data_IF_171422722301
#
_entry.id   IF_171422722301
#
_cell.length_a   1.000
_cell.length_b   1.000
_cell.length_c   1.000
_cell.angle_alpha   90.00
_cell.angle_beta   90.00
_cell.angle_gamma   90.00
#
_symmetry.space_group_name_H-M   'P 1'
#
loop_
_entity.id
_entity.type
_entity.pdbx_description
1 polymer ?
#
# COMPACT_ATOMS: atom_id res chain seq x y z
N UNK A 1 -58.32 47.42 -34.60
CA UNK A 1 -58.07 46.47 -33.43
C UNK A 1 -57.28 46.54 -32.74
N UNK A 2 -57.43 46.58 -31.43
CA UNK A 2 -56.96 47.19 -29.94
C UNK A 2 -55.53 46.22 -29.81
N UNK A 3 -54.56 46.21 -29.30
CA UNK A 3 -54.17 47.25 -28.24
C UNK A 3 -53.72 46.33 -27.02
N UNK A 4 -52.66 47.01 -26.34
CA UNK A 4 -51.90 46.59 -25.26
C UNK A 4 -50.38 47.08 -24.97
N UNK A 5 -50.04 48.27 -24.51
CA UNK A 5 -48.90 48.72 -23.69
C UNK A 5 -48.52 47.36 -22.07
N UNK A 6 -47.42 47.53 -22.13
CA UNK A 6 -47.03 47.51 -20.49
C UNK A 6 -45.43 48.02 -20.28
N UNK A 7 -45.85 49.09 -19.32
CA UNK A 7 -44.45 49.87 -18.50
C UNK A 7 -43.99 49.04 -17.90
N UNK A 8 -42.95 49.15 -16.81
CA UNK A 8 -42.49 48.84 -15.58
C UNK A 8 -41.20 48.09 -16.03
N UNK A 9 -39.68 48.51 -15.57
CA UNK A 9 -39.59 50.06 -14.59
C UNK A 9 -38.47 50.00 -14.56
N UNK A 10 -37.70 50.89 -14.11
CA UNK A 10 -36.38 51.47 -14.26
C UNK A 10 -36.29 51.38 -12.35
N UNK A 11 -34.85 50.89 -12.22
CA UNK A 11 -34.76 50.51 -10.90
C UNK A 11 -33.83 51.31 -11.00
N UNK A 12 -33.50 52.80 -10.12
CA UNK A 12 -32.10 53.33 -10.08
C UNK A 12 -30.87 52.57 -8.73
N UNK A 13 -29.88 52.14 -9.27
CA UNK A 13 -29.02 51.96 -8.40
C UNK A 13 -27.99 53.51 -8.01
N UNK A 14 -27.87 52.97 -6.83
CA UNK A 14 -27.22 54.10 -5.80
C UNK A 14 -25.66 54.05 -5.51
N UNK A 15 -24.72 54.95 -6.16
CA UNK A 15 -23.61 55.45 -6.14
C UNK A 15 -22.81 53.92 -5.26
N UNK A 16 -21.38 54.02 -6.33
CA UNK A 16 -20.15 54.21 -5.57
C UNK A 16 -19.05 54.17 -6.40
N UNK A 17 -18.70 55.47 -6.13
CA UNK A 17 -17.53 56.47 -6.27
C UNK A 17 -15.74 55.79 -6.74
N UNK A 18 -15.64 55.63 -7.69
CA UNK A 18 -14.21 55.43 -8.64
C UNK A 18 -13.29 56.29 -7.67
N UNK A 19 -12.57 55.50 -6.72
CA UNK A 19 -11.10 55.83 -6.19
C UNK A 19 -10.40 55.48 -7.06
N UNK A 20 -9.60 56.66 -7.37
CA UNK A 20 -8.53 56.82 -8.40
C UNK A 20 -7.19 56.25 -7.72
N UNK A 21 -6.71 55.20 -8.10
CA UNK A 21 -5.49 54.43 -7.44
C UNK A 21 -4.62 55.35 -8.00
N UNK A 22 -3.65 56.42 -7.98
CA UNK A 22 -2.18 56.77 -8.25
C UNK A 22 -1.35 55.61 -8.23
N UNK A 23 -0.81 55.42 -9.90
CA UNK A 23 0.57 54.91 -10.05
C UNK A 23 1.64 56.09 -9.05
N UNK A 24 2.12 55.33 -7.96
CA UNK A 24 3.08 55.58 -7.17
C UNK A 24 4.19 55.55 -7.63
N UNK A 25 5.40 55.53 -8.35
CA UNK A 25 6.65 54.72 -8.45
C UNK A 25 7.57 55.50 -7.44
N UNK A 26 8.11 55.09 -6.94
CA UNK A 26 9.42 55.17 -5.92
C UNK A 26 9.95 54.14 -6.01
N UNK A 27 11.62 54.73 -6.33
CA UNK A 27 12.68 54.13 -6.29
C UNK A 27 12.88 54.69 -4.82
N UNK A 28 14.10 53.94 -4.54
CA UNK A 28 15.78 54.26 -3.26
C UNK A 28 15.60 52.92 -2.50
N UNK A 29 16.14 51.53 -2.80
CA UNK A 29 17.79 51.63 -2.38
C UNK A 29 17.93 51.45 -0.65
N UNK A 30 18.63 50.39 -0.37
CA UNK A 30 19.62 49.47 0.88
C UNK A 30 18.62 49.08 1.83
N UNK A 31 18.87 47.99 2.23
CA UNK A 31 20.19 46.51 2.26
C UNK A 31 20.08 45.77 2.53
N UNK A 32 21.06 44.94 2.65
CA UNK A 32 21.52 43.31 3.10
C UNK A 32 20.93 42.71 4.54
N UNK A 33 20.94 41.19 4.23
CA UNK A 33 21.23 40.09 4.94
C UNK A 33 21.46 39.24 3.92
N UNK A 34 22.90 38.76 3.83
CA UNK A 34 22.98 37.51 2.84
C UNK A 34 23.33 36.21 3.38
N UNK A 35 23.08 35.18 3.16
CA UNK A 35 23.26 33.68 3.20
C UNK A 35 24.34 33.39 2.28
N UNK A 36 25.11 32.38 3.09
CA UNK A 36 26.44 32.04 2.38
C UNK A 36 26.81 31.26 1.37
N UNK A 37 27.21 31.04 0.65
CA UNK A 37 28.56 30.37 0.33
C UNK A 37 29.37 30.53 -0.89
N UNK A 38 30.68 30.27 -0.41
CA UNK A 38 31.90 30.73 -1.20
C UNK A 38 32.33 30.55 -3.03
N UNK A 39 32.45 31.57 -3.39
CA UNK A 39 33.11 30.79 -4.64
C UNK A 39 34.52 31.62 -5.21
N UNK A 40 35.58 30.56 -4.72
CA UNK A 40 36.45 30.26 -6.02
C UNK A 40 36.91 31.93 -6.77
N UNK A 41 38.65 31.89 -6.13
CA UNK A 41 39.56 32.79 -6.71
C UNK A 41 41.00 31.54 -6.96
N UNK A 42 40.88 30.74 -8.08
CA UNK A 42 42.11 31.84 -8.54
C UNK A 42 42.29 31.64 -10.25
N UNK A 43 42.13 32.03 -11.12
CA UNK A 43 42.85 31.94 -12.46
C UNK A 43 44.14 31.55 -12.65
N UNK A 44 44.33 30.22 -13.61
CA UNK A 44 44.99 30.94 -15.00
C UNK A 44 45.05 29.57 -15.91
N UNK A 45 44.85 30.15 -17.29
CA UNK A 45 44.98 29.32 -18.49
C UNK A 45 46.07 28.40 -18.85
N UNK A 46 46.51 27.46 -19.61
CA UNK A 46 47.21 27.63 -20.54
C UNK A 46 46.84 25.68 -21.50
N UNK A 47 47.28 26.08 -22.24
CA UNK A 47 47.26 25.13 -23.35
C UNK A 47 46.68 23.70 -23.55
N UNK A 48 46.19 23.33 -25.05
CA UNK A 48 45.41 21.79 -25.10
C UNK A 48 46.91 21.57 -25.50
N UNK A 49 46.75 19.87 -25.52
CA UNK A 49 46.99 19.14 -26.63
C UNK A 49 46.20 17.55 -26.21
N UNK A 50 45.33 16.75 -27.05
CA UNK A 50 45.97 15.32 -27.92
C UNK A 50 45.10 14.64 -26.76
N UNK A 51 44.56 13.57 -27.64
CA UNK A 51 44.57 11.81 -27.68
C UNK A 51 43.63 11.54 -26.41
N UNK A 52 42.38 10.62 -26.56
CA UNK A 52 41.58 10.20 -26.03
C UNK A 52 42.32 8.91 -25.71
N UNK A 53 41.92 9.05 -24.15
CA UNK A 53 42.08 7.65 -23.02
C UNK A 53 40.92 7.29 -22.72
N UNK A 54 40.48 6.43 -23.35
CA UNK A 54 39.05 6.02 -22.50
C UNK A 54 39.19 5.51 -21.16
N UNK A 55 38.35 6.34 -20.24
CA UNK A 55 38.28 6.37 -19.08
C UNK A 55 37.47 4.48 -18.53
N UNK A 56 38.15 3.93 -18.20
CA UNK A 56 37.12 3.02 -17.75
C UNK A 56 36.20 3.05 -16.60
N UNK A 57 35.08 3.01 -17.60
CA UNK A 57 33.64 2.87 -17.13
C UNK A 57 33.90 2.20 -15.79
N UNK A 58 33.32 2.89 -14.98
CA UNK A 58 33.84 2.31 -13.26
C UNK A 58 32.47 1.40 -13.25
N UNK A 59 32.75 0.48 -12.78
CA UNK A 59 31.98 -0.85 -13.09
C UNK A 59 30.71 -0.97 -12.45
N UNK A 60 29.73 -0.93 -13.10
CA UNK A 60 28.20 -0.70 -12.90
C UNK A 60 27.99 -2.67 -12.31
N UNK A 61 28.55 -2.69 -10.75
CA UNK A 61 28.70 -4.02 -9.98
C UNK A 61 28.78 -3.64 -9.10
N UNK A 62 27.19 -2.89 -8.17
CA UNK A 62 26.81 -3.25 -7.38
C UNK A 62 25.34 -4.59 -7.91
N UNK A 63 26.25 -5.81 -7.71
CA UNK A 63 25.53 -7.02 -7.26
C UNK A 63 24.76 -6.70 -6.29
N UNK A 64 23.12 -6.73 -6.44
CA UNK A 64 22.61 -7.05 -5.47
C UNK A 64 23.03 -8.60 -4.14
N UNK A 65 23.13 -7.84 -3.19
CA UNK A 65 23.55 -8.92 -2.22
C UNK A 65 22.02 -9.80 -2.31
N UNK A 66 22.04 -10.88 -3.13
CA UNK A 66 21.08 -11.98 -2.18
C UNK A 66 21.52 -12.24 -0.87
N UNK A 67 20.65 -11.13 -0.15
CA UNK A 67 20.79 -11.13 1.55
C UNK A 67 20.18 -12.52 2.04
N UNK A 68 21.34 -13.35 2.21
CA UNK A 68 21.77 -14.26 2.94
C UNK A 68 20.91 -15.20 3.98
N UNK A 69 19.73 -15.97 3.95
CA UNK A 69 19.10 -16.62 5.10
C UNK A 69 20.49 -17.75 5.09
N UNK A 70 21.31 -18.09 4.54
CA UNK A 70 21.99 -19.19 4.21
C UNK A 70 22.74 -19.57 5.50
N UNK A 71 22.93 -18.73 6.69
CA UNK A 71 23.92 -19.02 7.82
C UNK A 71 23.28 -18.35 8.86
N UNK A 72 21.80 -18.02 8.66
CA UNK A 72 21.65 -17.93 10.52
C UNK A 72 20.90 -18.82 11.54
N UNK A 73 20.87 -19.19 12.66
CA UNK A 73 20.27 -20.03 13.51
C UNK A 73 18.69 -19.99 13.23
N UNK A 74 18.46 -21.57 12.60
CA UNK A 74 17.34 -21.61 12.81
C UNK A 74 16.04 -21.80 13.90
N UNK A 75 15.74 -20.61 14.76
CA UNK A 75 14.98 -20.58 15.55
C UNK A 75 13.33 -20.91 15.30
N UNK A 76 13.21 -22.14 16.53
CA UNK A 76 12.10 -22.84 16.65
C UNK A 76 10.75 -21.75 16.51
N UNK A 77 9.75 -21.77 15.75
CA UNK A 77 8.84 -21.39 15.62
C UNK A 77 7.72 -20.49 17.20
N UNK A 78 7.87 -21.80 17.79
CA UNK A 78 7.21 -21.32 19.50
C UNK A 78 8.24 -20.47 19.88
N UNK A 79 9.41 -20.51 20.37
CA UNK A 79 10.34 -19.81 21.04
C UNK A 79 10.38 -17.92 19.76
N UNK A 80 10.63 -18.10 18.84
CA UNK A 80 10.35 -16.97 18.01
C UNK A 80 8.80 -16.26 18.74
N UNK A 81 8.06 -16.70 18.75
CA UNK A 81 6.48 -16.08 19.09
C UNK A 81 6.27 -15.47 20.38
N UNK A 82 7.47 -16.99 21.13
CA UNK A 82 7.48 -16.38 23.09
C UNK A 82 8.54 -14.87 22.82
N UNK A 83 9.61 -14.53 22.40
CA UNK A 83 10.30 -13.55 22.24
C UNK A 83 9.38 -12.38 21.65
N UNK A 84 8.88 -12.50 21.04
CA UNK A 84 7.85 -11.36 19.95
C UNK A 84 6.82 -11.06 21.56
N UNK A 85 6.13 -12.17 22.16
CA UNK A 85 4.99 -11.81 23.15
C UNK A 85 5.85 -11.09 23.97
N UNK A 86 7.00 -11.20 24.56
CA UNK A 86 7.46 -11.10 25.77
C UNK A 86 7.59 -9.30 25.91
N UNK A 87 7.62 -8.76 24.81
CA UNK A 87 7.80 -7.28 23.99
C UNK A 87 6.48 -7.04 24.72
N UNK A 88 6.25 -5.38 25.06
CA UNK A 88 5.27 -4.86 25.71
C UNK A 88 4.01 -4.22 24.69
N UNK A 89 4.96 -3.85 23.65
CA UNK A 89 4.40 -2.57 22.09
C UNK A 89 4.31 -3.31 21.07
N UNK A 90 3.52 -3.75 20.51
CA UNK A 90 3.28 -4.54 18.83
C UNK A 90 2.86 -3.12 17.81
N UNK A 91 3.51 -3.26 16.77
CA UNK A 91 2.47 -3.09 15.98
C UNK A 91 2.19 -4.09 14.92
N UNK A 92 0.80 -3.70 14.21
CA UNK A 92 0.90 -4.56 12.94
C UNK A 92 1.05 -4.28 11.57
N UNK A 93 0.93 -4.94 10.68
CA UNK A 93 0.52 -4.44 9.03
C UNK A 93 -0.27 -5.40 8.59
N UNK A 94 -1.70 -4.69 8.05
CA UNK A 94 -2.59 -5.20 7.70
C UNK A 94 -3.05 -4.70 6.11
N UNK A 95 -3.43 -5.36 5.33
CA UNK A 95 -4.85 -4.56 4.18
C UNK A 95 -6.39 -4.81 4.54
N UNK A 96 -6.40 -3.20 4.57
CA UNK A 96 -7.54 -2.31 4.76
C UNK A 96 -8.08 -2.24 3.58
N UNK A 97 -9.29 -2.59 3.25
CA UNK A 97 -10.03 -2.27 1.76
C UNK A 97 -8.99 -1.72 0.71
N UNK A 98 -7.66 -3.12 0.57
CA UNK A 98 -6.93 -3.25 -0.44
C UNK A 98 -5.20 -2.27 -0.24
N UNK A 99 -5.64 -1.50 0.88
CA UNK A 99 -4.27 -0.63 1.32
C UNK A 99 -3.71 -1.21 2.35
N UNK A 100 -2.79 -1.12 2.64
CA UNK A 100 -1.89 -1.38 3.73
C UNK A 100 -1.54 -0.24 4.51
N UNK A 101 -1.85 -0.80 6.23
CA UNK A 101 -1.59 0.54 6.79
C UNK A 101 -0.80 -0.13 7.94
N UNK A 102 -0.29 0.27 8.40
CA UNK A 102 0.90 -0.17 9.81
C UNK A 102 0.17 0.63 11.01
N UNK A 103 -0.29 0.20 12.20
CA UNK A 103 -0.85 0.07 13.31
C UNK A 103 -0.46 -0.71 14.67
N UNK A 104 -0.59 0.17 15.43
CA UNK A 104 -0.74 -0.19 16.89
C UNK A 104 -1.97 0.20 17.76
N UNK A 105 -2.08 -0.87 18.36
CA UNK A 105 -3.42 -0.34 19.42
C UNK A 105 -3.70 1.06 20.17
N UNK A 106 -5.06 1.37 19.61
CA UNK A 106 -5.87 1.93 19.69
C UNK A 106 -5.44 3.06 18.61
N UNK A 107 -4.70 2.86 17.75
CA UNK A 107 -4.40 3.76 16.25
C UNK A 107 -5.72 3.75 15.88
N UNK A 108 -6.44 5.16 15.04
CA UNK A 108 -7.38 4.78 14.48
C UNK A 108 -6.85 5.17 12.69
N UNK A 109 -7.99 5.01 12.45
CA UNK A 109 -7.86 5.31 10.77
C UNK A 109 -8.17 4.85 9.67
N UNK A 110 -8.66 6.12 9.27
CA UNK A 110 -9.87 5.89 7.81
C UNK A 110 -9.70 5.70 6.86
N UNK A 111 -10.71 4.81 6.69
CA UNK A 111 -10.77 3.94 5.58
C UNK A 111 -11.60 4.20 4.32
N UNK A 112 -11.36 3.97 3.15
CA UNK A 112 -12.85 4.15 2.35
C UNK A 112 -13.82 3.17 2.82
N UNK A 113 -15.22 4.03 2.32
CA UNK A 113 -16.71 3.22 2.99
C UNK A 113 -17.15 1.71 3.31
N UNK A 114 -16.78 1.61 4.27
CA UNK A 114 -17.62 -0.20 3.98
C UNK A 114 -19.35 -0.27 4.42
N UNK A 115 -19.75 -0.97 3.28
CA UNK A 115 -21.48 -0.31 3.68
C UNK A 115 -21.50 -1.57 4.57
N UNK A 116 -21.26 -2.53 5.05
CA UNK A 116 -22.06 -3.90 5.57
C UNK A 116 -21.72 -3.57 7.08
N UNK A 117 -20.84 -2.55 7.76
CA UNK A 117 -20.56 -2.56 8.95
C UNK A 117 -21.42 -1.25 9.59
N UNK A 118 -21.74 -1.26 10.46
CA UNK A 118 -22.16 -0.05 11.12
C UNK A 118 -21.12 -0.36 12.80
N UNK A 119 -21.53 1.61 13.22
CA UNK A 119 -20.61 2.19 13.82
C UNK A 119 -20.83 0.62 15.70
N UNK A 120 -19.96 0.83 16.06
CA UNK A 120 -19.80 -0.20 17.23
C UNK A 120 -19.51 -1.75 16.94
N UNK A 121 -19.44 -2.27 15.56
CA UNK A 121 -19.08 -3.72 15.17
C UNK A 121 -17.55 -3.61 15.44
N UNK A 122 -17.35 -4.91 15.69
CA UNK A 122 -16.21 -5.43 16.24
C UNK A 122 -15.34 -6.10 14.58
N UNK A 123 -14.73 -6.26 13.82
CA UNK A 123 -13.98 -6.38 12.87
C UNK A 123 -12.75 -7.05 13.46
N UNK A 124 -12.80 -8.82 13.17
CA UNK A 124 -11.39 -9.35 13.20
C UNK A 124 -10.57 -9.58 11.47
N UNK A 125 -9.38 -9.08 12.00
CA UNK A 125 -8.16 -8.67 10.62
C UNK A 125 -7.75 -9.88 10.18
N UNK A 126 -8.02 -10.51 8.88
CA UNK A 126 -7.92 -11.35 8.39
C UNK A 126 -6.59 -11.57 7.39
N UNK A 127 -6.53 -10.24 6.84
CA UNK A 127 -5.03 -9.94 6.32
C UNK A 127 -4.28 -9.00 6.68
N UNK A 128 -3.44 -9.90 7.31
CA UNK A 128 -2.21 -9.33 8.40
C UNK A 128 -0.95 -9.68 7.49
N UNK A 129 -0.12 -8.79 7.22
CA UNK A 129 1.60 -9.34 6.35
C UNK A 129 2.42 -9.16 7.76
N UNK A 130 2.69 -8.49 8.65
CA UNK A 130 3.61 -8.09 9.67
C UNK A 130 3.32 -7.97 10.33
N UNK A 131 3.96 -8.50 11.47
CA UNK A 131 3.53 -8.24 12.99
C UNK A 131 4.79 -8.23 14.00
N UNK A 132 5.16 -6.87 14.45
CA UNK A 132 6.29 -6.75 15.43
C UNK A 132 6.39 -5.81 16.38
N UNK A 133 7.38 -5.84 16.90
CA UNK A 133 7.87 -5.45 18.20
C UNK A 133 9.24 -4.44 18.05
N UNK A 134 9.60 -3.83 18.69
CA UNK A 134 10.82 -3.14 18.84
C UNK A 134 12.00 -4.32 18.37
N UNK A 135 12.31 -4.92 18.96
CA UNK A 135 13.34 -6.07 18.61
C UNK A 135 12.89 -7.09 17.36
N UNK A 136 12.02 -7.90 17.50
CA UNK A 136 10.91 -9.05 16.81
C UNK A 136 10.35 -8.40 15.83
N UNK A 137 10.48 -9.17 14.78
CA UNK A 137 9.31 -9.11 13.52
C UNK A 137 9.06 -10.45 13.13
N UNK A 138 7.84 -11.05 13.03
CA UNK A 138 7.16 -11.44 12.41
C UNK A 138 6.67 -11.46 11.02
N UNK A 139 6.59 -11.98 9.81
CA UNK A 139 6.38 -11.49 8.42
C UNK A 139 5.66 -13.36 7.89
N UNK A 140 4.67 -12.83 7.23
CA UNK A 140 4.04 -13.59 6.51
C UNK A 140 5.03 -14.50 5.32
N UNK A 141 5.89 -14.89 4.82
CA UNK A 141 6.85 -15.49 4.00
C UNK A 141 6.11 -16.29 3.24
N UNK A 142 5.95 -15.90 1.91
CA UNK A 142 5.69 -16.72 0.38
C UNK A 142 6.07 -18.40 0.67
N UNK A 143 4.74 -19.04 0.41
CA UNK A 143 5.40 -21.13 0.46
C UNK A 143 6.00 -20.82 -1.03
N UNK A 144 7.31 -20.15 -1.20
CA UNK A 144 7.69 -20.29 -2.15
C UNK A 144 7.37 -20.31 -4.24
N UNK A 145 6.22 -20.72 -3.65
CA UNK A 145 5.50 -20.45 -5.22
C UNK A 145 4.63 -18.92 -5.82
N UNK A 146 4.90 -17.75 -5.11
CA UNK A 146 4.69 -16.41 -5.66
C UNK A 146 5.86 -16.00 -5.59
N UNK A 147 6.40 -15.61 -6.68
CA UNK A 147 8.06 -14.90 -7.09
C UNK A 147 8.14 -13.68 -6.07
N UNK A 148 8.74 -13.31 -5.00
CA UNK A 148 9.89 -12.48 -5.20
C UNK A 148 9.71 -12.16 -6.74
N UNK A 149 9.86 -11.32 -7.20
CA UNK A 149 9.99 -10.65 -8.23
C UNK A 149 11.26 -11.05 -8.53
N UNK A 150 12.18 -12.43 -9.29
CA UNK A 150 12.84 -12.48 -9.76
C UNK A 150 12.97 -11.80 -10.71
N UNK A 151 13.64 -10.39 -10.88
CA UNK A 151 14.23 -9.16 -11.89
C UNK A 151 14.78 -10.86 -13.13
N UNK A 152 13.86 -11.11 -13.45
CA UNK A 152 14.18 -11.89 -14.73
C UNK A 152 14.44 -10.97 -15.94
N UNK A 153 15.60 -10.41 -15.77
CA UNK A 153 16.54 -9.82 -16.53
C UNK A 153 16.86 -11.68 -17.16
N UNK A 154 16.41 -11.65 -18.22
CA UNK A 154 17.13 -13.14 -18.93
C UNK A 154 18.42 -12.62 -19.35
N UNK A 155 19.47 -13.41 -18.64
CA UNK A 155 20.67 -13.09 -19.43
C UNK A 155 20.60 -13.04 -20.74
N UNK A 156 21.46 -12.18 -21.54
CA UNK A 156 21.19 -11.89 -22.29
C UNK A 156 21.90 -13.46 -23.38
N UNK A 157 21.09 -14.13 -23.97
CA UNK A 157 20.81 -15.21 -24.33
C UNK A 157 21.56 -15.21 -25.70
N UNK A 158 22.95 -15.88 -25.66
CA UNK A 158 23.71 -15.97 -27.31
C UNK A 158 22.38 -16.11 -28.38
N UNK A 159 22.55 -15.12 -29.08
CA UNK A 159 22.32 -14.96 -30.76
C UNK A 159 21.54 -16.48 -30.69
N UNK A 160 22.22 -17.77 -31.42
CA UNK A 160 22.38 -18.50 -31.43
C UNK A 160 21.28 -19.75 -30.64
N UNK A 161 21.04 -19.36 -29.14
CA UNK A 161 19.93 -19.66 -28.65
C UNK A 161 18.50 -19.46 -28.77
N UNK A 162 18.68 -18.02 -28.93
CA UNK A 162 17.69 -16.73 -29.40
C UNK A 162 16.41 -17.48 -30.54
N UNK A 163 17.50 -18.10 -31.84
CA UNK A 163 17.09 -18.21 -32.73
C UNK A 163 16.54 -19.47 -33.02
N UNK A 164 17.27 -20.82 -32.24
CA UNK A 164 16.18 -21.90 -31.93
C UNK A 164 15.12 -21.78 -31.47
N UNK A 165 15.75 -20.87 -30.32
CA UNK A 165 14.29 -21.01 -29.27
C UNK A 165 13.08 -20.14 -30.42
N UNK A 166 13.23 -19.17 -31.18
CA UNK A 166 12.20 -18.91 -31.96
C UNK A 166 11.52 -20.17 -32.94
N UNK A 167 12.44 -20.24 -33.75
CA UNK A 167 12.59 -21.27 -34.89
C UNK A 167 11.33 -22.42 -34.26
N UNK A 168 11.80 -23.18 -33.22
CA UNK A 168 10.76 -24.30 -32.19
C UNK A 168 9.44 -23.69 -31.89
N UNK A 169 9.45 -21.94 -31.73
CA UNK A 169 8.05 -21.34 -31.22
C UNK A 169 7.29 -20.89 -32.26
N UNK A 170 7.91 -20.70 -33.34
CA UNK A 170 7.53 -20.17 -34.71
C UNK A 170 7.08 -18.46 -34.60
N UNK A 171 8.04 -18.29 -34.08
CA UNK A 171 7.44 -16.62 -33.29
C UNK A 171 9.14 -15.98 -34.13
N UNK A 172 8.68 -14.85 -34.37
CA UNK A 172 9.84 -14.05 -35.22
C UNK A 172 11.03 -13.36 -34.07
N UNK A 173 12.23 -13.53 -34.07
CA UNK A 173 13.34 -13.55 -33.28
C UNK A 173 13.81 -12.10 -32.97
N UNK A 174 12.67 -11.34 -33.22
CA UNK A 174 12.34 -9.55 -33.17
C UNK A 174 11.51 -9.59 -31.92
N UNK A 175 10.66 -10.61 -31.92
CA UNK A 175 9.45 -10.35 -30.75
C UNK A 175 10.27 -11.06 -29.22
N UNK A 176 11.40 -12.30 -29.27
CA UNK A 176 11.56 -12.41 -28.43
C UNK A 176 12.79 -11.61 -27.97
N UNK A 177 13.25 -10.47 -28.83
CA UNK A 177 13.83 -9.83 -28.15
C UNK A 177 13.53 -8.56 -27.46
N UNK A 178 12.16 -8.40 -27.77
CA UNK A 178 11.32 -7.32 -27.56
C UNK A 178 11.12 -7.68 -25.94
N UNK A 179 10.70 -9.12 -26.22
CA UNK A 179 9.91 -9.69 -25.09
C UNK A 179 11.15 -9.61 -23.58
N UNK A 180 12.37 -9.99 -24.09
CA UNK A 180 13.73 -10.02 -23.22
C UNK A 180 14.14 -8.59 -22.85
N UNK A 181 13.50 -7.64 -23.42
CA UNK A 181 14.32 -6.34 -22.94
C UNK A 181 12.72 -5.66 -22.13
N UNK A 182 11.92 -6.10 -21.95
CA UNK A 182 10.26 -5.75 -21.47
C UNK A 182 10.54 -6.29 -19.92
N UNK A 183 10.94 -5.32 -18.80
CA UNK A 183 10.87 -5.59 -17.48
C UNK A 183 9.93 -5.60 -16.91
N UNK A 184 8.91 -6.68 -17.40
CA UNK A 184 7.69 -6.99 -16.48
C UNK A 184 7.56 -6.84 -14.63
N UNK A 185 7.58 -6.02 -14.14
CA UNK A 185 7.23 -5.42 -12.76
C UNK A 185 5.71 -6.78 -12.55
N UNK A 186 5.84 -7.94 -12.24
CA UNK A 186 4.83 -8.49 -11.58
C UNK A 186 4.63 -8.42 -10.39
N UNK A 187 3.10 -7.71 -10.14
CA UNK A 187 2.54 -7.29 -8.51
C UNK A 187 3.18 -8.23 -7.84
N UNK A 188 3.86 -8.07 -6.73
CA UNK A 188 4.31 -8.59 -5.47
C UNK A 188 2.79 -9.50 -5.04
N UNK A 189 2.13 -10.31 -4.97
CA UNK A 189 1.20 -10.72 -4.20
C UNK A 189 1.35 -11.05 -3.35
N UNK A 190 0.56 -9.88 -2.56
CA UNK A 190 0.85 -10.45 -0.88
C UNK A 190 0.69 -11.52 -0.20
N UNK A 191 1.58 -11.29 1.27
CA UNK A 191 1.48 -13.07 1.54
C UNK A 191 0.81 -12.22 3.02
N UNK A 192 -0.14 -13.06 3.64
CA UNK A 192 -0.60 -12.97 4.89
C UNK A 192 -0.42 -13.78 5.66
N UNK A 193 -0.29 -14.11 7.32
CA UNK A 193 0.12 -14.24 8.16
C UNK A 193 -1.12 -15.33 8.41
N UNK A 194 -0.99 -17.01 9.25
CA UNK A 194 -2.29 -18.02 9.65
C UNK A 194 -3.12 -16.81 10.98
N UNK A 195 -4.41 -17.19 10.36
CA UNK A 195 -5.38 -16.43 11.67
C UNK A 195 -4.95 -16.98 13.22
N UNK A 196 -4.69 -18.23 12.76
CA UNK A 196 -4.91 -18.86 14.50
C UNK A 196 -3.03 -18.50 14.73
N UNK A 197 -2.35 -18.36 14.34
CA UNK A 197 -0.74 -17.38 14.94
C UNK A 197 -1.26 -16.10 15.27
N UNK A 198 -2.14 -15.54 14.62
CA UNK A 198 -2.17 -14.07 15.15
C UNK A 198 -3.52 -13.64 14.95
N UNK A 199 -4.14 -13.21 15.80
CA UNK A 199 -5.36 -12.06 16.48
C UNK A 199 -5.43 -10.94 16.60
N UNK A 200 -6.09 -10.68 15.13
CA UNK A 200 -6.16 -8.69 15.95
C UNK A 200 -7.51 -8.57 15.58
N UNK A 201 -8.48 -7.47 16.62
CA UNK A 201 -9.43 -7.12 16.48
C UNK A 201 -9.78 -5.36 16.26
N UNK A 202 -10.40 -5.32 15.60
CA UNK A 202 -10.94 -3.53 15.37
C UNK A 202 -12.57 -3.17 15.36
N UNK A 203 -12.64 -1.94 15.88
CA UNK A 203 -14.03 -1.65 16.52
C UNK A 203 -13.97 -0.56 15.22
N UNK A 204 -14.93 -0.42 14.71
CA UNK A 204 -15.84 0.95 13.74
C UNK A 204 -16.01 1.98 15.02
N UNK A 205 -15.49 3.17 14.49
CA UNK A 205 -15.53 4.10 15.59
C UNK A 205 -17.01 4.77 15.13
N UNK A 206 -17.02 5.79 13.95
CA UNK A 206 -17.76 6.24 13.37
C UNK A 206 -17.79 5.89 11.10
N UNK A 207 -18.71 6.72 10.56
CA UNK A 207 -18.97 6.56 9.79
C UNK A 207 -19.25 8.06 9.22
N UNK A 208 -17.80 8.61 8.47
CA UNK A 208 -17.69 10.11 7.92
C UNK A 208 -17.97 10.42 6.85
N UNK A 209 -17.64 12.05 6.32
CA UNK A 209 -18.05 12.31 5.35
C UNK A 209 -16.94 12.90 5.00
N UNK A 210 -16.02 13.38 3.37
CA UNK A 210 -15.05 14.22 3.98
C UNK A 210 -15.27 15.80 3.16
N UNK A 211 -14.62 16.50 2.91
CA UNK A 211 -14.63 17.46 2.38
C UNK A 211 -15.56 17.87 0.77
N UNK A 212 -16.19 18.71 0.84
CA UNK A 212 -16.85 18.46 -0.29
C UNK A 212 -16.26 19.04 -1.54
N UNK A 213 -16.17 18.19 -2.55
CA UNK A 213 -14.80 18.18 -3.74
C UNK A 213 -15.65 18.68 -5.24
N UNK A 214 -15.43 19.90 -5.09
CA UNK A 214 -16.19 20.67 -6.56
C UNK A 214 -15.07 20.39 -8.08
N UNK A 215 -15.84 19.36 -8.66
CA UNK A 215 -14.92 19.08 -10.33
C UNK A 215 -15.50 20.03 -11.37
N UNK A 216 -14.68 21.29 -11.41
CA UNK A 216 -15.38 21.71 -12.99
C UNK A 216 -15.02 20.77 -14.04
N UNK A 217 -15.35 20.45 -15.11
CA UNK A 217 -15.51 20.31 -16.18
C UNK A 217 -15.72 21.64 -17.20
N UNK A 218 -14.87 21.76 -17.77
CA UNK A 218 -15.11 22.95 -19.13
C UNK A 218 -14.51 22.55 -20.28
N UNK A 219 -15.32 22.97 -21.80
CA UNK A 219 -14.48 23.16 -23.05
C UNK A 219 -14.46 24.27 -23.43
N UNK A 220 -13.04 24.51 -24.28
CA UNK A 220 -12.70 25.51 -24.10
C UNK A 220 -13.80 26.36 -25.68
N UNK A 221 -14.07 27.43 -25.69
CA UNK A 221 -14.89 28.25 -26.81
C UNK A 221 -16.35 27.77 -26.79
N UNK A 222 -16.44 26.80 -26.51
CA UNK A 222 -18.28 25.90 -26.13
C UNK A 222 -19.11 26.68 -25.52
N UNK A 223 -19.22 27.52 -24.60
CA UNK A 223 -19.49 27.69 -23.55
C UNK A 223 -20.05 26.78 -22.59
N UNK A 224 -19.83 25.21 -22.60
CA UNK A 224 -19.74 24.27 -21.75
C UNK A 224 -18.86 24.35 -20.43
N UNK A 225 -19.54 24.35 -18.98
CA UNK A 225 -19.11 24.16 -17.75
C UNK A 225 -19.91 23.56 -17.08
N UNK A 226 -19.53 22.24 -16.67
CA UNK A 226 -20.19 21.36 -15.91
C UNK A 226 -19.26 21.55 -14.44
N UNK A 227 -20.09 22.17 -13.21
CA UNK A 227 -19.83 21.64 -12.04
C UNK A 227 -20.50 20.19 -11.25
N UNK A 228 -19.39 19.36 -11.12
CA UNK A 228 -19.15 18.41 -10.51
C UNK A 228 -18.85 18.13 -8.79
N UNK A 229 -20.23 17.92 -8.27
CA UNK A 229 -19.80 17.84 -6.36
C UNK A 229 -20.05 16.75 -5.92
N UNK A 230 -18.84 16.26 -5.44
CA UNK A 230 -18.42 15.02 -4.32
C UNK A 230 -18.48 15.11 -3.07
N UNK A 231 -19.11 14.48 -2.47
CA UNK A 231 -18.66 14.09 -1.06
C UNK A 231 -18.57 12.73 -0.29
N UNK A 232 -17.53 12.33 -1.03
CA UNK A 232 -17.32 11.09 -0.33
C UNK A 232 -17.48 10.44 1.22
N UNK A 233 -17.17 9.43 1.37
CA UNK A 233 -17.88 8.84 2.29
C UNK A 233 -16.65 7.72 2.77
N UNK A 234 -16.02 8.29 4.04
CA UNK A 234 -15.40 6.94 4.98
C UNK A 234 -15.62 6.38 6.13
N UNK A 235 -14.99 5.65 6.65
CA UNK A 235 -15.14 4.61 7.96
C UNK A 235 -13.95 5.12 8.51
N UNK A 236 -14.15 4.94 9.63
CA UNK A 236 -13.17 5.48 10.75
C UNK A 236 -12.99 3.98 11.87
N UNK A 237 -12.14 3.58 11.82
CA UNK A 237 -12.03 1.97 12.35
C UNK A 237 -10.81 2.22 13.86
N UNK A 238 -10.47 1.80 14.77
CA UNK A 238 -9.81 1.78 15.82
C UNK A 238 -9.16 0.85 15.97
N UNK A 239 -8.32 0.28 15.76
CA UNK A 239 -7.49 -1.00 16.33
C UNK A 239 -7.94 -1.34 18.04
N UNK A 240 -8.16 -2.18 18.52
CA UNK A 240 -8.37 -3.04 19.72
C UNK A 240 -7.41 -3.69 20.54
N UNK A 241 -6.79 -4.83 19.65
CA UNK A 241 -6.07 -5.62 20.46
C UNK A 241 -5.45 -6.34 19.36
N UNK A 242 -4.06 -6.72 20.11
CA UNK A 242 -3.08 -7.77 19.03
C UNK A 242 -2.82 -8.88 19.78
N UNK A 243 -3.12 -10.02 19.44
CA UNK A 243 -3.36 -10.80 20.52
C UNK A 243 -2.54 -12.11 19.75
N UNK A 244 -1.01 -12.15 20.73
CA UNK A 244 -0.75 -13.44 20.04
C UNK A 244 -0.21 -14.61 20.96
N UNK A 245 -1.28 -15.81 20.49
CA UNK A 245 -0.71 -16.76 20.99
C UNK A 245 0.20 -17.07 21.03
N UNK A 246 0.71 -17.78 22.56
CA UNK A 246 2.01 -18.73 22.90
C UNK A 246 1.58 -19.72 22.62
N UNK A 247 2.25 -20.65 21.11
CA UNK A 247 2.06 -22.38 20.96
C UNK A 247 2.59 -22.70 22.32
N UNK A 248 2.20 -23.31 23.12
CA UNK A 248 2.61 -24.28 24.38
C UNK A 248 1.85 -25.56 23.64
N UNK A 249 3.31 -26.55 23.13
CA UNK A 249 3.18 -27.83 22.49
C UNK A 249 1.96 -28.51 23.48
N UNK A 250 0.71 -28.15 23.30
CA UNK A 250 -0.25 -28.94 23.72
C UNK A 250 -1.53 -29.56 22.88
N UNK A 251 -0.21 -30.79 22.80
CA UNK A 251 -1.19 -31.92 22.27
C UNK A 251 -2.35 -32.05 23.24
N UNK A 252 -3.87 -32.42 22.71
CA UNK A 252 -4.80 -33.30 23.17
C UNK A 252 -5.97 -32.86 22.14
N UNK A 253 -6.31 -33.37 21.13
CA UNK A 253 -7.00 -34.35 20.91
C UNK A 253 -8.21 -34.19 21.06
N UNK A 254 -9.22 -33.65 20.26
CA UNK A 254 -10.75 -33.58 20.92
C UNK A 254 -11.40 -35.27 21.28
N UNK A 255 -10.89 -35.13 22.62
CA UNK A 255 -11.66 -36.84 23.23
C UNK A 255 -13.34 -36.39 22.99
N UNK A 256 -14.06 -36.54 21.89
CA UNK A 256 -14.99 -37.47 21.58
C UNK A 256 -15.40 -38.30 22.98
N UNK A 257 -16.33 -37.95 23.27
CA UNK A 257 -16.45 -38.98 24.59
C UNK A 257 -16.86 -40.41 23.98
N UNK A 258 -16.24 -41.05 24.02
CA UNK A 258 -16.88 -42.71 23.61
C UNK A 258 -17.65 -42.89 24.22
N UNK A 259 -19.15 -43.28 23.35
CA UNK A 259 -20.46 -43.57 24.45
C UNK A 259 -20.20 -45.09 23.93
N UNK A 260 -19.92 -45.92 25.35
CA UNK A 260 -19.81 -47.09 25.25
C UNK A 260 -21.10 -47.82 25.00
N UNK A 261 -21.33 -48.35 23.35
CA UNK A 261 -22.22 -49.25 22.82
C UNK A 261 -22.69 -50.63 24.08
N UNK A 262 -22.86 -50.30 24.55
CA UNK A 262 -23.43 -52.23 25.81
C UNK A 262 -24.76 -52.66 25.00
N UNK A 263 -24.10 -53.17 23.82
CA UNK A 263 -25.04 -54.22 23.86
C UNK A 263 -24.93 -55.75 24.18
N UNK A 264 -25.81 -55.78 25.71
CA UNK A 264 -25.61 -57.25 26.23
C UNK A 264 -27.11 -57.35 25.98
N UNK A 265 -27.54 -58.82 24.82
CA UNK A 265 -28.64 -59.29 24.19
C UNK A 265 -28.32 -60.48 26.08
N UNK A 266 -29.17 -60.63 26.28
CA UNK A 266 -29.61 -61.64 27.39
C UNK A 266 -31.52 -62.08 27.44
N UNK A 267 -31.41 -62.82 27.01
CA UNK A 267 -32.78 -64.02 26.90
C UNK A 267 -33.53 -63.97 28.30
N UNK A 268 -34.74 -64.29 28.71
CA UNK A 268 -35.54 -65.09 29.16
C UNK A 268 -36.99 -64.91 29.00
N UNK A 269 -37.98 -65.90 29.03
CA UNK A 269 -39.40 -66.00 28.71
C UNK A 269 -39.99 -66.60 30.38
N UNK A 270 -40.99 -66.10 30.23
CA UNK A 270 -41.82 -66.56 31.38
C UNK A 270 -43.44 -66.27 30.91
N UNK A 271 -43.39 -67.61 30.95
CA UNK A 271 -45.58 -67.82 31.04
C UNK A 271 -46.19 -67.58 32.52
N UNK A 272 -47.45 -67.83 32.63
CA UNK A 272 -48.29 -67.64 33.53
C UNK A 272 -48.81 -66.02 33.88
N UNK A 273 -49.90 -66.10 34.06
CA UNK A 273 -51.43 -66.87 33.89
C UNK A 273 -52.45 -65.55 33.33
#
# INVERSE_FOLDING_TARGET
MAGLNRLFGALSSIISTTRECPIARKSLLVRHSQSPSCSSSSSSFIRANSTLVIRPTLRAGLKQAKRGTRNLPEIPSSKALGMLKSEENHYLVTFLVGKKYRLMVDDQVTVPHIKDLKVGDLIKLTRITEVGSRNFTLRAVGNGTVGHAKRETHAPAASKTLERKAKKLGVDPSELVREARTVCLKPEIPHYLDEELVHASAIVVEHTRGKMITVIKKKRRKGYRKTIKNKPYYTKIRLCEIKIPSIQTEAIHSQTPNIPVDASTSQQPTMIA
#
